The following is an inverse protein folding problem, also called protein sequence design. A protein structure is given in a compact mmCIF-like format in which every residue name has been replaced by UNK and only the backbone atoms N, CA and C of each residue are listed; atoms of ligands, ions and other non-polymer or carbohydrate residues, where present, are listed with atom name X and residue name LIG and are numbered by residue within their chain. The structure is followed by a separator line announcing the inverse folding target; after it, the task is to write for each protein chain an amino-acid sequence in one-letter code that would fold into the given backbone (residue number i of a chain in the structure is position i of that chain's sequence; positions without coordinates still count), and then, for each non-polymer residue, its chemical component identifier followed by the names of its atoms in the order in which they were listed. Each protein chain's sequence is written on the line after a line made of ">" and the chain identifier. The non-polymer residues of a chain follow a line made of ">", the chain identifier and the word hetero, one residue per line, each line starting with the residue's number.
data_IF_672290206559
#
_entry.id   IF_672290206559
#
_cell.length_a   1.000
_cell.length_b   1.000
_cell.length_c   1.000
_cell.angle_alpha   90.00
_cell.angle_beta   90.00
_cell.angle_gamma   90.00
#
_symmetry.space_group_name_H-M   'P 1'
#
loop_
_entity.id
_entity.type
_entity.pdbx_description
1 polymer ?
#
# COMPACT_ATOMS: atom_id res chain seq x y z
N UNK A 1 9.58 -2.60 21.15
CA UNK A 1 8.54 -3.82 20.62
C UNK A 1 8.79 -3.46 19.77
N UNK A 2 9.02 -4.78 19.09
CA UNK A 2 8.98 -4.41 17.14
C UNK A 2 7.12 -4.81 16.81
N UNK A 3 7.43 -3.97 15.81
CA UNK A 3 6.06 -3.69 15.69
C UNK A 3 5.71 -3.99 13.98
N UNK A 4 6.61 -5.12 13.41
CA UNK A 4 6.71 -5.74 11.92
C UNK A 4 7.61 -6.67 12.37
N UNK A 5 6.78 -8.11 11.35
CA UNK A 5 7.55 -9.05 10.90
C UNK A 5 6.77 -9.90 11.70
N UNK A 6 7.56 -11.57 11.52
CA UNK A 6 6.20 -12.47 11.58
C UNK A 6 6.37 -12.50 13.11
N UNK A 7 6.72 -12.08 14.42
CA UNK A 7 6.13 -12.63 15.77
C UNK A 7 5.12 -11.10 15.81
N UNK A 8 5.09 -10.46 15.39
CA UNK A 8 4.35 -9.22 15.61
C UNK A 8 2.99 -9.58 14.71
N UNK A 9 2.80 -10.03 13.92
CA UNK A 9 2.39 -10.67 12.79
C UNK A 9 1.40 -11.93 13.47
N UNK A 10 1.98 -13.11 14.01
CA UNK A 10 1.68 -14.25 14.54
C UNK A 10 0.47 -14.16 15.37
N UNK A 11 0.26 -13.57 16.79
CA UNK A 11 -1.17 -13.23 17.42
C UNK A 11 -2.11 -13.28 16.55
N UNK A 12 -2.20 -12.10 15.34
CA UNK A 12 -3.34 -12.45 14.46
C UNK A 12 -3.66 -13.62 13.63
N UNK A 13 -2.58 -14.22 13.30
CA UNK A 13 -3.16 -15.55 12.33
C UNK A 13 -3.46 -16.55 13.05
N UNK A 14 -2.85 -16.57 14.34
CA UNK A 14 -3.20 -17.58 15.09
C UNK A 14 -4.57 -17.58 15.50
N UNK A 15 -4.94 -16.32 16.37
CA UNK A 15 -6.53 -15.70 16.65
C UNK A 15 -7.40 -16.12 15.33
N UNK A 16 -7.03 -16.17 14.13
CA UNK A 16 -7.89 -15.91 12.85
C UNK A 16 -8.11 -17.33 12.19
N UNK A 17 -7.14 -18.46 12.84
CA UNK A 17 -7.61 -19.92 12.92
C UNK A 17 -7.32 -20.17 10.96
N UNK A 18 -6.70 -19.34 10.29
CA UNK A 18 -6.26 -19.83 8.92
C UNK A 18 -6.66 -21.33 8.58
N UNK A 19 -6.56 -21.53 7.41
CA UNK A 19 -6.51 -23.09 7.21
C UNK A 19 -5.40 -22.89 5.53
N UNK A 20 -5.39 -21.93 5.40
CA UNK A 20 -4.10 -21.78 4.24
C UNK A 20 -2.77 -20.83 4.44
N UNK A 21 -2.18 -20.87 4.09
CA UNK A 21 -0.76 -20.71 3.73
C UNK A 21 -0.71 -19.27 4.18
N UNK A 22 -0.02 -18.59 5.54
CA UNK A 22 0.33 -17.12 5.40
C UNK A 22 1.67 -16.95 5.15
N UNK A 23 1.86 -16.21 4.40
CA UNK A 23 3.14 -15.90 4.29
C UNK A 23 3.45 -14.01 4.93
N UNK A 24 4.47 -13.91 5.40
CA UNK A 24 4.69 -12.39 6.11
C UNK A 24 6.13 -11.71 4.97
N UNK A 25 5.14 -10.81 4.11
CA UNK A 25 5.93 -10.05 3.51
C UNK A 25 6.55 -8.26 4.62
N UNK A 26 7.68 -9.22 5.72
CA UNK A 26 8.34 -8.11 6.15
C UNK A 26 9.23 -7.11 5.61
N UNK A 27 9.83 -7.16 4.30
CA UNK A 27 10.54 -6.23 3.84
C UNK A 27 9.55 -5.90 2.80
N UNK A 28 8.62 -6.35 2.52
CA UNK A 28 7.42 -5.62 1.61
C UNK A 28 7.93 -5.29 0.06
N UNK A 29 8.19 -6.42 -0.34
CA UNK A 29 8.43 -6.98 -1.38
C UNK A 29 7.30 -7.39 -2.59
N UNK A 30 6.49 -7.70 -2.16
CA UNK A 30 5.42 -7.48 -2.67
C UNK A 30 4.63 -5.92 -3.28
N UNK A 31 5.36 -5.10 -2.06
CA UNK A 31 4.06 -3.68 -3.01
C UNK A 31 5.04 -2.99 -4.05
N UNK A 32 6.19 -3.53 -4.00
CA UNK A 32 7.14 -3.35 -5.21
C UNK A 32 7.26 -4.28 -6.32
N UNK A 33 7.27 -5.51 -6.11
CA UNK A 33 6.48 -6.60 -7.38
C UNK A 33 5.58 -6.10 -7.76
N UNK A 34 4.37 -5.88 -7.24
CA UNK A 34 3.13 -5.91 -8.12
C UNK A 34 2.92 -3.85 -7.92
N UNK A 35 3.46 -3.47 -7.31
CA UNK A 35 3.32 -1.50 -7.74
C UNK A 35 2.02 -1.32 -6.74
N UNK A 36 1.32 -1.77 -5.99
CA UNK A 36 0.23 -1.46 -5.16
C UNK A 36 0.90 -0.23 -4.17
N UNK A 37 -0.24 0.57 -4.46
CA UNK A 37 -0.05 2.01 -3.35
C UNK A 37 -1.18 1.70 -2.18
N UNK A 38 -1.84 0.67 -2.10
CA UNK A 38 -2.76 0.81 -0.74
C UNK A 38 -2.65 -1.02 -0.53
N UNK A 39 -3.72 -1.02 0.61
CA UNK A 39 -3.61 -2.85 0.78
C UNK A 39 -5.62 -2.55 1.69
N UNK A 40 -6.48 -3.29 1.84
CA UNK A 40 -6.52 -4.62 1.42
C UNK A 40 -6.57 -5.02 -0.45
N UNK A 41 -5.43 -6.13 -0.75
CA UNK A 41 -5.36 -6.34 -2.12
C UNK A 41 -5.74 -7.67 -2.25
N UNK A 42 -6.44 -7.47 -3.62
CA UNK A 42 -6.70 -9.46 -4.43
C UNK A 42 -5.96 -9.76 -5.55
N UNK A 43 -5.01 -10.84 -5.51
CA UNK A 43 -4.60 -11.39 -6.66
C UNK A 43 -4.63 -12.56 -7.78
N UNK A 44 -5.06 -13.00 -8.30
CA UNK A 44 -5.72 -14.41 -8.94
C UNK A 44 -4.82 -14.62 -9.95
N UNK A 45 -4.04 -15.99 -9.81
CA UNK A 45 -2.61 -16.15 -10.50
C UNK A 45 -3.22 -17.52 -10.50
N UNK A 46 -2.69 -18.21 -12.22
CA UNK A 46 -3.17 -19.98 -12.60
C UNK A 46 -2.42 -20.79 -12.66
N UNK A 47 -2.86 -22.21 -12.65
CA UNK A 47 -1.90 -22.91 -12.39
C UNK A 47 -0.42 -22.86 -13.01
N UNK A 48 -0.33 -21.80 -14.42
CA UNK A 48 1.38 -21.88 -14.93
C UNK A 48 1.38 -20.60 -14.46
N UNK A 49 1.08 -19.83 -13.45
CA UNK A 49 2.00 -18.31 -12.30
C UNK A 49 1.26 -17.56 -13.11
N UNK A 50 0.13 -17.40 -13.94
CA UNK A 50 0.34 -16.16 -14.94
C UNK A 50 -0.65 -15.47 -13.88
N UNK A 51 -0.46 -13.93 -13.82
CA UNK A 51 -1.40 -13.07 -12.97
C UNK A 51 -2.71 -12.85 -13.79
N UNK A 52 -3.77 -13.25 -13.87
CA UNK A 52 -5.04 -13.29 -14.57
C UNK A 52 -5.86 -11.90 -14.18
N UNK A 53 -5.84 -11.32 -12.87
CA UNK A 53 -6.53 -10.32 -12.21
C UNK A 53 -6.30 -9.86 -11.31
N UNK A 54 -5.86 -8.71 -10.64
CA UNK A 54 -5.42 -8.41 -9.85
C UNK A 54 -6.84 -6.70 -9.33
N UNK A 55 -7.14 -6.82 -8.26
CA UNK A 55 -7.55 -5.17 -7.61
C UNK A 55 -6.33 -4.66 -6.47
N UNK A 56 -6.11 -3.57 -6.03
CA UNK A 56 -5.12 -3.21 -5.76
C UNK A 56 -5.77 -2.04 -5.41
N UNK A 57 -6.13 -2.28 -3.76
CA UNK A 57 -7.06 -0.93 -2.83
C UNK A 57 -8.11 -1.57 -2.55
N UNK A 58 -8.59 -2.03 -1.92
CA UNK A 58 -10.10 -2.30 -1.38
C UNK A 58 -10.84 -3.60 -1.94
N UNK A 59 -9.95 -4.06 -2.27
CA UNK A 59 -10.44 -5.69 -2.37
C UNK A 59 -11.01 -6.31 -0.64
N UNK A 60 -12.36 -6.97 -1.22
CA UNK A 60 -13.26 -7.54 0.28
C UNK A 60 -13.90 -8.54 -0.34
N UNK A 61 -14.02 -9.58 0.68
CA UNK A 61 -14.76 -10.37 0.84
C UNK A 61 -16.41 -10.30 0.96
N UNK A 62 -16.49 -9.02 1.97
CA UNK A 62 -18.00 -8.71 2.24
C UNK A 62 -18.56 -8.12 0.77
N UNK A 63 -17.65 -7.79 -0.31
CA UNK A 63 -18.40 -7.19 -1.32
C UNK A 63 -18.07 -8.55 -2.22
N UNK A 64 -20.15 -8.16 -3.05
CA UNK A 64 -20.70 -9.59 -3.89
C UNK A 64 -19.49 -9.95 -4.98
N UNK A 65 -19.23 -8.45 -5.46
CA UNK A 65 -18.77 -8.42 -6.97
C UNK A 65 -17.12 -8.57 -6.92
N UNK A 66 -16.26 -8.66 -5.51
CA UNK A 66 -15.21 -9.04 -5.30
C UNK A 66 -15.05 -10.61 -5.42
N UNK A 67 -15.68 -11.32 -4.97
CA UNK A 67 -16.38 -12.30 -4.47
C UNK A 67 -17.16 -13.38 -5.89
N UNK A 68 -17.69 -12.47 -6.75
CA UNK A 68 -18.16 -12.97 -7.83
C UNK A 68 -16.51 -13.28 -8.81
N UNK A 69 -15.64 -12.01 -9.03
CA UNK A 69 -14.69 -12.48 -9.93
C UNK A 69 -13.98 -14.08 -9.47
N UNK A 70 -13.93 -13.91 -7.69
CA UNK A 70 -12.88 -15.67 -7.06
C UNK A 70 -14.02 -16.58 -7.79
N UNK A 71 -15.10 -16.55 -7.84
CA UNK A 71 -15.80 -18.00 -8.06
C UNK A 71 -15.48 -17.97 -9.36
N UNK A 72 -15.95 -17.02 -10.35
CA UNK A 72 -15.81 -17.08 -11.80
C UNK A 72 -14.09 -17.83 -12.22
N UNK A 73 -13.72 -17.26 -11.37
CA UNK A 73 -12.01 -17.94 -11.70
C UNK A 73 -11.58 -19.52 -11.16
N UNK A 74 -12.43 -19.77 -10.08
CA UNK A 74 -12.14 -20.85 -9.79
C UNK A 74 -13.09 -22.14 -10.05
N UNK A 75 -13.98 -21.36 -11.13
CA UNK A 75 -15.00 -22.31 -11.81
C UNK A 75 -14.33 -22.55 -13.29
N UNK A 76 -12.91 -22.23 -13.84
CA UNK A 76 -11.85 -22.06 -14.28
C UNK A 76 -12.36 -21.05 -15.93
N UNK A 77 -13.42 -20.11 -15.61
CA UNK A 77 -13.81 -18.70 -16.10
C UNK A 77 -12.72 -17.62 -16.55
N UNK A 78 -13.07 -17.03 -17.23
CA UNK A 78 -12.45 -15.53 -17.20
C UNK A 78 -12.67 -14.37 -15.62
N UNK A 79 -11.95 -14.52 -15.33
CA UNK A 79 -12.15 -13.09 -14.24
C UNK A 79 -12.23 -12.11 -14.65
N UNK A 80 -12.26 -12.11 -15.91
CA UNK A 80 -12.48 -10.15 -16.27
C UNK A 80 -11.35 -9.11 -16.31
N UNK A 81 -11.15 -8.10 -16.70
CA UNK A 81 -10.41 -7.04 -16.70
C UNK A 81 -10.11 -6.76 -14.93
N UNK A 82 -8.91 -6.81 -14.98
CA UNK A 82 -8.35 -6.04 -13.69
C UNK A 82 -9.14 -4.76 -13.39
N UNK A 83 -9.28 -4.13 -12.01
CA UNK A 83 -9.94 -2.72 -12.36
C UNK A 83 -8.63 -1.88 -11.96
N UNK A 84 -8.69 -0.77 -13.19
CA UNK A 84 -7.32 0.36 -12.90
C UNK A 84 -7.72 0.98 -11.98
N UNK A 85 -6.22 0.93 -11.09
CA UNK A 85 -6.08 2.07 -9.87
C UNK A 85 -6.04 3.15 -10.30
N UNK A 86 -6.65 3.43 -10.41
CA UNK A 86 -6.84 5.77 -10.86
C UNK A 86 -6.18 6.52 -9.86
N UNK A 87 -4.93 6.34 -10.41
CA UNK A 87 -4.02 7.82 -9.83
C UNK A 87 -4.17 8.75 -10.88
N UNK A 88 -4.01 10.34 -10.44
CA UNK A 88 -3.94 11.42 -11.16
C UNK A 88 -3.05 11.52 -12.07
N UNK A 89 -2.13 11.35 -11.77
CA UNK A 89 -0.11 10.99 -12.65
C UNK A 89 0.04 9.49 -13.01
N UNK A 90 0.92 9.46 -13.89
CA UNK A 90 1.62 8.26 -14.69
C UNK A 90 2.83 8.40 -13.90
N UNK A 91 3.47 7.51 -13.09
CA UNK A 91 5.07 7.70 -12.97
C UNK A 91 5.97 6.53 -14.01
N UNK A 92 6.61 7.02 -14.68
CA UNK A 92 8.10 7.21 -15.63
C UNK A 92 8.61 5.96 -14.86
N UNK A 93 9.39 5.12 -15.48
CA UNK A 93 10.17 3.78 -15.25
C UNK A 93 11.46 4.17 -14.24
N UNK A 94 11.82 5.17 -14.46
CA UNK A 94 12.85 6.32 -12.71
C UNK A 94 12.17 6.38 -12.07
N UNK A 95 11.04 6.99 -12.10
CA UNK A 95 10.48 7.52 -11.07
C UNK A 95 9.68 6.51 -9.70
N UNK A 96 9.37 5.18 -11.12
CA UNK A 96 9.20 3.93 -10.10
C UNK A 96 10.26 3.70 -8.86
N UNK A 97 11.38 3.19 -9.97
CA UNK A 97 12.48 2.71 -9.16
C UNK A 97 12.85 3.62 -8.28
N UNK A 98 13.15 4.49 -8.23
CA UNK A 98 13.53 5.45 -7.44
C UNK A 98 12.56 6.07 -6.32
N UNK A 99 11.17 5.88 -6.19
CA UNK A 99 10.23 5.17 -5.52
C UNK A 99 10.28 4.22 -4.39
N UNK A 100 10.32 3.05 -5.07
CA UNK A 100 11.41 1.57 -4.68
C UNK A 100 11.96 1.54 -3.86
N UNK A 101 13.37 2.47 -4.06
CA UNK A 101 14.48 1.90 -3.83
C UNK A 101 14.34 2.99 -2.42
N UNK A 102 13.76 4.61 -2.31
CA UNK A 102 13.45 5.04 -1.40
C UNK A 102 12.57 4.29 0.06
N UNK A 103 11.70 3.92 -0.57
CA UNK A 103 11.10 3.02 0.27
C UNK A 103 11.65 1.55 0.86
N UNK A 104 12.32 1.21 -0.03
CA UNK A 104 13.06 -0.14 1.16
C UNK A 104 14.55 0.72 1.63
N UNK A 105 15.18 1.72 0.92
CA UNK A 105 16.08 2.31 2.20
C UNK A 105 15.28 2.90 3.27
N UNK A 106 14.04 3.29 3.48
CA UNK A 106 13.55 3.95 4.65
C UNK A 106 13.52 2.84 5.48
N UNK A 107 12.93 1.67 4.80
CA UNK A 107 12.99 0.38 5.68
C UNK A 107 13.92 0.10 6.50
N UNK A 108 15.17 -0.24 5.72
CA UNK A 108 16.43 -0.70 6.37
C UNK A 108 16.39 0.62 7.47
N UNK A 109 16.86 1.85 7.09
CA UNK A 109 16.96 2.77 8.26
C UNK A 109 16.08 2.57 9.26
N UNK A 110 15.22 2.22 9.31
CA UNK A 110 13.98 2.29 10.28
C UNK A 110 14.48 0.54 11.29
N UNK A 111 15.00 -0.02 10.37
CA UNK A 111 15.36 -1.46 11.32
C UNK A 111 16.87 -1.13 12.10
N UNK A 112 17.28 -0.30 11.82
CA UNK A 112 18.52 0.08 11.95
C UNK A 112 18.44 1.38 13.35
N UNK A 113 17.37 1.76 13.71
CA UNK A 113 16.69 2.71 14.34
C UNK A 113 17.48 3.86 14.28
N UNK A 114 17.59 4.18 12.67
CA UNK A 114 17.55 5.28 12.12
C UNK A 114 16.54 6.14 11.52
N UNK A 115 15.14 6.25 12.25
CA UNK A 115 14.20 6.74 12.13
C UNK A 115 13.87 8.22 11.23
N UNK A 116 14.62 8.69 11.72
CA UNK A 116 14.65 10.41 11.08
C UNK A 116 14.95 10.46 9.71
N UNK A 117 16.05 9.42 9.45
CA UNK A 117 16.76 9.04 7.91
C UNK A 117 15.69 8.58 7.54
N UNK A 118 14.79 7.73 7.91
CA UNK A 118 14.00 6.44 6.84
C UNK A 118 12.82 7.50 7.23
N UNK A 119 12.37 8.24 7.67
CA UNK A 119 11.37 9.17 7.62
C UNK A 119 11.47 10.52 6.23
N UNK A 120 12.99 10.82 6.41
CA UNK A 120 13.46 11.73 5.16
C UNK A 120 13.57 11.08 3.80
N UNK A 121 13.55 9.51 3.82
CA UNK A 121 13.07 9.11 2.09
C UNK A 121 12.07 9.12 1.70
N UNK A 122 11.69 8.11 3.10
CA UNK A 122 9.83 7.95 2.45
C UNK A 122 9.18 9.30 2.13
N UNK A 123 9.45 10.59 2.64
CA UNK A 123 9.02 11.86 2.55
C UNK A 123 9.17 12.03 0.79
N UNK A 124 10.86 11.71 0.74
CA UNK A 124 11.40 11.64 -0.86
C UNK A 124 10.48 11.12 -1.66
N UNK A 125 10.31 9.74 -1.69
CA UNK A 125 9.18 8.87 -1.82
C UNK A 125 8.02 9.61 -2.63
N UNK A 126 7.43 9.87 -1.14
CA UNK A 126 5.76 10.47 -1.34
C UNK A 126 5.81 11.46 -2.23
N UNK A 127 6.55 12.36 -2.35
CA UNK A 127 6.46 13.61 -3.04
C UNK A 127 6.64 13.15 -4.74
N UNK A 128 7.29 12.38 -4.88
CA UNK A 128 7.18 11.44 -6.21
C UNK A 128 5.37 10.96 -6.55
N UNK A 129 5.25 10.09 -5.26
CA UNK A 129 3.90 9.56 -5.36
C UNK A 129 3.15 9.59 -4.11
N UNK A 130 2.02 10.36 -4.20
CA UNK A 130 1.69 11.31 -2.83
C UNK A 130 0.50 10.25 -2.96
N UNK A 131 0.20 9.13 -3.79
CA UNK A 131 -1.69 8.73 -3.56
C UNK A 131 -0.52 7.35 -2.65
N UNK A 132 0.85 7.04 -2.69
CA UNK A 132 0.84 5.94 -2.19
C UNK A 132 0.91 5.92 -0.68
N UNK A 133 -0.12 5.44 -0.04
CA UNK A 133 -0.59 4.68 1.09
C UNK A 133 0.26 4.07 2.10
N UNK A 134 1.05 3.17 1.45
CA UNK A 134 2.11 2.38 1.26
C UNK A 134 3.02 3.34 2.59
N UNK A 135 3.70 4.19 1.43
CA UNK A 135 4.55 5.25 1.79
C UNK A 135 4.10 5.94 3.19
N UNK A 136 2.89 6.54 3.28
CA UNK A 136 2.61 7.25 3.83
C UNK A 136 2.40 7.10 5.52
N UNK A 137 1.63 5.90 5.06
CA UNK A 137 2.04 4.47 6.53
C UNK A 137 3.02 4.35 7.43
N UNK A 138 4.01 4.10 6.40
CA UNK A 138 5.21 3.83 7.19
C UNK A 138 6.07 5.30 7.98
N UNK A 139 5.52 6.84 7.55
CA UNK A 139 5.86 7.95 7.74
C UNK A 139 5.06 8.31 9.04
N UNK A 140 4.13 7.96 9.61
CA UNK A 140 2.35 7.73 10.28
C UNK A 140 2.99 6.91 11.21
N UNK A 141 3.47 6.04 10.82
CA UNK A 141 3.54 4.66 12.00
C UNK A 141 4.69 4.76 12.51
N UNK A 142 6.09 5.64 12.09
CA UNK A 142 7.42 6.05 12.39
C UNK A 142 6.95 7.36 13.19
N UNK A 143 5.98 8.82 12.95
CA UNK A 143 5.93 9.51 13.63
C UNK A 143 5.16 9.41 15.29
N UNK A 144 4.04 8.55 15.08
CA UNK A 144 2.97 8.48 15.73
C UNK A 144 2.46 7.06 15.83
N UNK A 145 3.71 6.64 16.63
CA UNK A 145 3.27 4.74 16.73
C UNK A 145 2.45 4.79 17.51
N UNK A 146 1.79 5.58 18.43
CA UNK A 146 -0.01 5.84 19.18
C UNK A 146 -1.08 5.27 18.34
N UNK A 147 -0.70 5.53 17.24
CA UNK A 147 -1.84 5.59 16.24
C UNK A 147 -2.39 4.21 15.50
N UNK A 148 -1.57 3.80 15.90
CA UNK A 148 -1.24 2.11 15.27
C UNK A 148 -1.45 1.01 16.13
N UNK A 149 -0.96 1.46 17.48
CA UNK A 149 -0.93 0.12 18.22
C UNK A 149 -1.98 0.62 20.11
N UNK A 150 -2.56 0.09 20.35
CA UNK A 150 -2.66 -1.69 20.20
C UNK A 150 -3.89 -1.81 18.81
N UNK A 151 -4.58 -0.94 18.49
CA UNK A 151 -5.53 -0.97 17.93
C UNK A 151 -5.59 0.52 16.48
N UNK A 152 -5.80 0.48 15.63
CA UNK A 152 -5.33 1.68 14.65
C UNK A 152 -6.41 2.58 14.80
N UNK A 153 -6.21 3.94 14.71
CA UNK A 153 -6.80 4.95 14.97
C UNK A 153 -7.26 5.40 13.37
N UNK A 154 -8.43 4.25 13.37
CA UNK A 154 -9.02 5.27 11.38
C UNK A 154 -9.30 6.20 11.40
N UNK A 155 -10.02 7.09 12.75
CA UNK A 155 -10.70 8.72 12.53
C UNK A 155 -9.05 9.34 12.40
N UNK A 156 -8.27 9.49 12.92
CA UNK A 156 -7.09 9.92 13.07
C UNK A 156 -6.29 9.74 11.31
N UNK A 157 -6.08 8.37 10.84
CA UNK A 157 -6.26 8.53 9.85
C UNK A 157 -7.16 9.69 8.45
N UNK A 158 -7.94 9.12 8.48
CA UNK A 158 -8.41 9.77 7.74
C UNK A 158 -8.65 11.79 7.29
N UNK A 159 -8.38 12.05 8.96
CA UNK A 159 -8.54 13.29 9.31
C UNK A 159 -7.13 13.76 8.74
N UNK A 160 -6.05 12.65 9.03
CA UNK A 160 -4.57 13.37 8.66
C UNK A 160 -4.36 13.07 6.94
N UNK A 161 -4.78 12.33 6.33
CA UNK A 161 -4.84 12.26 4.81
C UNK A 161 -5.45 13.32 3.86
N UNK A 162 -6.73 13.89 4.77
CA UNK A 162 -7.35 14.96 4.01
C UNK A 162 -6.27 16.26 4.26
N UNK A 163 -5.99 16.77 5.48
CA UNK A 163 -5.17 17.67 5.52
C UNK A 163 -3.94 17.67 4.81
N UNK A 164 -3.28 16.36 4.91
CA UNK A 164 -2.00 16.60 4.31
C UNK A 164 -2.46 16.73 2.98
N UNK A 165 -3.67 15.94 1.83
CA UNK A 165 -3.33 16.15 1.07
C UNK A 165 -3.95 17.62 0.45
N UNK A 166 -4.67 18.72 1.22
CA UNK A 166 -4.51 20.19 1.39
C UNK A 166 -3.42 20.90 1.27
N UNK A 167 -2.82 20.27 2.09
CA UNK A 167 -1.56 21.19 2.34
C UNK A 167 -0.88 20.71 0.89
N UNK A 168 -0.36 19.28 0.47
CA UNK A 168 0.47 18.82 -0.88
C UNK A 168 -0.50 19.84 -1.82
N UNK A 169 -1.60 19.96 -1.97
CA UNK A 169 -1.88 20.60 -3.36
C UNK A 169 -1.54 22.11 -3.01
N UNK A 170 -1.62 22.53 -2.09
CA UNK A 170 -1.43 23.65 -2.07
C UNK A 170 -0.01 24.49 -2.18
N UNK A 171 0.75 23.66 -1.83
CA UNK A 171 2.41 23.45 -2.18
C UNK A 171 2.75 22.95 -3.42
N UNK A 172 1.61 22.77 -4.67
CA UNK A 172 1.97 22.66 -5.70
C UNK A 172 2.41 20.65 -5.68
N UNK A 173 2.32 19.61 -4.66
CA UNK A 173 2.58 18.51 -4.62
C UNK A 173 1.18 17.43 -5.14
N UNK A 174 1.78 17.29 -6.49
CA UNK A 174 0.43 16.50 -7.09
C UNK A 174 0.80 15.30 -7.85
N UNK A 175 2.33 14.60 -7.81
CA UNK A 175 2.78 13.99 -8.70
C UNK A 175 3.48 14.89 -10.34
N UNK A 176 4.06 13.92 -10.65
CA UNK A 176 4.62 14.05 -12.13
C UNK A 176 4.09 15.17 -12.80
N UNK A 177 2.80 14.80 -13.10
CA UNK A 177 1.67 15.01 -14.29
C UNK A 177 0.84 17.00 -13.82
N UNK A 178 1.45 17.35 -12.66
CA UNK A 178 0.96 18.42 -11.96
C UNK A 178 -0.34 18.61 -11.06
N UNK A 179 -0.44 19.73 -10.49
CA UNK A 179 -2.10 19.85 -9.53
C UNK A 179 -3.21 19.69 -9.98
N UNK A 180 -4.32 19.32 -9.89
CA UNK A 180 -5.63 19.94 -10.61
C UNK A 180 -5.57 21.15 -10.83
N UNK A 181 -6.43 21.86 -11.93
CA UNK A 181 -6.91 23.21 -11.85
C UNK A 181 -7.80 23.39 -11.45
N UNK A 182 -8.49 24.20 -10.62
CA UNK A 182 -9.89 24.70 -10.13
C UNK A 182 -11.20 24.87 -11.23
N UNK A 183 -10.36 24.69 -12.91
CA UNK A 183 -11.15 25.18 -14.01
C UNK A 183 -11.09 24.16 -15.73
N UNK A 184 -10.32 23.27 -15.23
CA UNK A 184 -10.21 21.71 -15.86
C UNK A 184 -11.41 20.94 -15.98
#
# INVERSE_FOLDING_TARGET
>A
MEHTGGDAARPFVERARTTFPTVVDEHGVTSTLLGFKAVPNGVLVDGDGVLRWAKYGGFSIDKPEDVAVVERFLGGGDPGPSPVQATPYTLGPVERELVDTKLRLGRLLESLNRRDEAVTEWRAALRLDPENLVIRKQIWAARHPERFHPTIDWDWQRERLKREREDEIAAGICGPDGCPVPWA
#
